data_IF_876670768161
#
_entry.id   IF_876670768161
#
_cell.length_a   1.000
_cell.length_b   1.000
_cell.length_c   1.000
_cell.angle_alpha   90.00
_cell.angle_beta   90.00
_cell.angle_gamma   90.00
#
_symmetry.space_group_name_H-M   'P 1'
#
loop_
_entity.id
_entity.type
_entity.pdbx_description
1 polymer ?
#
# COMPACT_ATOMS: atom_id res chain seq x y z
N UNK A 1 4.72 3.22 -12.72
CA UNK A 1 5.61 2.58 -11.52
C UNK A 1 6.11 3.61 -11.08
N UNK A 2 5.87 4.31 -9.59
CA UNK A 2 6.91 6.17 -9.28
C UNK A 2 6.93 5.76 -8.21
N UNK A 3 6.24 4.66 -7.23
CA UNK A 3 6.73 5.04 -5.81
C UNK A 3 8.19 4.69 -5.42
N UNK A 4 8.59 3.98 -5.61
CA UNK A 4 10.47 3.85 -5.06
C UNK A 4 11.61 5.01 -5.53
N UNK A 5 11.40 5.59 -6.81
CA UNK A 5 11.66 6.58 -7.25
C UNK A 5 11.50 7.91 -6.26
N UNK A 6 10.40 8.20 -6.09
CA UNK A 6 9.80 9.54 -4.76
C UNK A 6 10.44 9.13 -3.86
N UNK A 7 10.23 8.08 -3.50
CA UNK A 7 10.74 7.80 -1.61
C UNK A 7 12.34 7.76 -1.67
N UNK A 8 12.78 7.40 -2.56
CA UNK A 8 14.57 7.75 -2.74
C UNK A 8 15.11 9.18 -3.03
N UNK A 9 14.24 9.78 -3.99
CA UNK A 9 14.51 11.69 -4.02
C UNK A 9 14.33 12.09 -2.65
N UNK A 10 13.12 12.25 -2.01
CA UNK A 10 12.96 12.46 -0.98
C UNK A 10 13.28 11.92 0.65
N UNK A 11 14.43 10.68 0.38
CA UNK A 11 14.84 10.00 1.46
C UNK A 11 14.45 9.54 2.45
N UNK A 12 12.67 9.30 2.24
CA UNK A 12 11.75 8.94 3.25
C UNK A 12 12.54 7.46 4.16
N UNK A 13 12.61 6.29 3.45
CA UNK A 13 13.40 5.02 3.75
C UNK A 13 14.50 5.48 4.57
N UNK A 14 15.88 6.25 3.75
CA UNK A 14 16.74 6.75 4.56
C UNK A 14 16.45 7.47 5.80
N UNK A 15 15.52 8.04 6.55
CA UNK A 15 15.11 8.81 7.61
C UNK A 15 14.76 7.83 8.47
N UNK A 16 13.96 6.93 8.13
CA UNK A 16 12.81 6.09 8.82
C UNK A 16 14.24 4.80 9.20
N UNK A 17 15.15 4.67 8.35
CA UNK A 17 16.00 3.95 8.58
C UNK A 17 17.01 4.46 9.84
N UNK A 18 17.38 5.97 9.45
CA UNK A 18 18.06 6.63 10.81
C UNK A 18 17.63 7.08 12.26
N UNK A 19 16.20 6.55 12.07
CA UNK A 19 15.58 6.83 13.01
C UNK A 19 15.36 5.36 13.85
N UNK A 20 16.24 4.53 13.24
CA UNK A 20 15.99 3.12 13.70
C UNK A 20 14.03 2.12 13.46
N UNK A 21 13.55 2.68 12.79
CA UNK A 21 12.60 2.56 12.34
C UNK A 21 12.21 1.38 11.51
N UNK A 22 11.53 0.51 11.33
CA UNK A 22 11.24 -0.53 10.34
C UNK A 22 9.93 -0.16 9.56
N UNK A 23 9.92 0.09 7.98
CA UNK A 23 8.98 0.58 7.14
C UNK A 23 8.46 -0.62 6.82
N UNK A 24 7.24 -0.68 6.91
CA UNK A 24 5.88 -1.61 6.40
C UNK A 24 5.80 -0.84 4.92
N UNK A 25 6.00 -1.58 3.69
CA UNK A 25 5.58 -0.71 2.38
C UNK A 25 4.85 -1.78 1.36
N UNK A 26 4.27 -1.31 0.31
CA UNK A 26 3.60 -2.19 -0.41
C UNK A 26 4.27 -2.59 -1.73
N UNK A 27 4.02 -3.66 -2.45
CA UNK A 27 4.97 -4.76 -3.19
C UNK A 27 5.70 -3.39 -4.28
N UNK A 28 5.61 -2.61 -4.41
CA UNK A 28 6.03 -1.35 -5.29
C UNK A 28 7.73 -1.24 -4.75
N UNK A 29 7.65 -1.37 -3.49
CA UNK A 29 9.30 -1.22 -2.94
C UNK A 29 9.90 -2.49 -2.24
N UNK A 30 9.57 -3.55 -3.33
CA UNK A 30 10.57 -4.72 -3.02
C UNK A 30 11.67 -4.34 -3.19
N UNK A 31 12.94 -5.23 -2.83
CA UNK A 31 14.20 -4.65 -3.15
C UNK A 31 14.53 -3.59 -2.82
N UNK A 32 13.81 -2.88 -2.04
CA UNK A 32 14.19 -0.87 -1.41
C UNK A 32 15.39 -1.24 -0.71
N UNK A 33 15.52 -2.64 0.15
CA UNK A 33 17.16 -2.60 1.23
C UNK A 33 16.53 -2.85 2.46
N UNK A 34 17.52 -3.21 3.54
CA UNK A 34 17.17 -3.71 4.99
C UNK A 34 16.28 -2.28 5.59
N UNK A 35 15.41 -2.61 6.51
CA UNK A 35 14.36 -1.90 7.70
C UNK A 35 13.34 -1.44 6.40
N UNK A 36 12.88 -2.40 5.32
CA UNK A 36 11.81 -1.98 4.71
C UNK A 36 11.25 -3.83 4.14
N UNK A 37 10.38 -3.73 5.28
CA UNK A 37 9.15 -4.76 4.70
C UNK A 37 8.47 -4.68 4.06
N UNK A 38 8.26 -5.84 2.89
CA UNK A 38 7.09 -5.94 1.97
C UNK A 38 6.18 -6.93 1.43
N UNK A 39 5.03 -6.89 1.34
CA UNK A 39 3.99 -8.56 1.12
C UNK A 39 4.60 -9.50 0.42
N UNK A 40 4.69 -10.38 0.20
CA UNK A 40 5.17 -11.61 0.12
C UNK A 40 4.46 -11.61 -1.67
N UNK A 41 5.15 -11.67 -2.80
CA UNK A 41 4.64 -11.60 -4.19
C UNK A 41 4.03 -12.97 -4.85
N UNK A 42 3.46 -13.18 -5.64
CA UNK A 42 2.45 -14.32 -6.22
C UNK A 42 1.47 -14.53 -5.92
N UNK A 43 0.56 -15.65 -6.82
CA UNK A 43 -0.27 -16.41 -6.48
C UNK A 43 -0.69 -17.95 -5.98
N UNK A 44 -1.73 -18.58 -5.06
CA UNK A 44 -1.29 -19.83 -4.42
C UNK A 44 -0.15 -20.05 -3.43
N UNK A 45 -0.08 -18.62 -2.70
CA UNK A 45 1.46 -18.91 -1.48
C UNK A 45 0.54 -19.59 -0.64
N UNK A 46 1.35 -20.58 0.28
CA UNK A 46 1.57 -21.34 1.42
C UNK A 46 0.90 -20.71 2.18
N UNK A 47 0.35 -20.90 3.25
CA UNK A 47 -0.29 -20.23 4.58
C UNK A 47 0.59 -19.31 5.07
N UNK A 48 2.00 -20.16 5.39
CA UNK A 48 2.84 -19.07 5.85
C UNK A 48 3.39 -18.21 5.62
N UNK A 49 3.35 -17.81 4.07
CA UNK A 49 3.49 -16.50 3.34
C UNK A 49 2.10 -15.70 3.53
N UNK A 50 0.62 -16.27 3.56
CA UNK A 50 -0.44 -15.68 3.75
C UNK A 50 -0.65 -14.83 4.86
N UNK A 51 -0.24 -15.39 5.95
CA UNK A 51 -0.58 -14.61 7.28
C UNK A 51 0.22 -13.55 7.72
N UNK A 52 1.54 -13.13 7.40
CA UNK A 52 1.85 -12.18 7.46
C UNK A 52 1.52 -11.73 6.41
N UNK A 53 1.23 -11.54 5.30
CA UNK A 53 0.70 -10.35 3.89
C UNK A 53 -1.06 -10.07 5.08
N UNK A 54 -1.73 -11.00 5.65
CA UNK A 54 -2.95 -10.51 6.52
C UNK A 54 -2.58 -9.56 7.29
N UNK A 55 -1.07 -9.84 8.11
CA UNK A 55 -1.37 -8.62 9.59
C UNK A 55 -0.68 -7.66 8.77
N UNK A 56 0.22 -7.82 7.70
CA UNK A 56 0.50 -6.19 7.29
C UNK A 56 -0.51 -5.22 6.37
N UNK A 57 -1.70 -6.04 5.59
CA UNK A 57 -2.56 -5.75 5.30
C UNK A 57 -3.71 -5.01 6.69
N UNK A 58 -3.23 -5.32 7.60
CA UNK A 58 -4.52 -4.78 8.80
C UNK A 58 -3.63 -3.02 9.22
N UNK A 59 -1.95 -3.83 9.31
CA UNK A 59 -1.30 -2.24 9.88
C UNK A 59 -1.65 -1.30 8.79
N UNK A 60 -1.79 -1.45 7.57
CA UNK A 60 -1.83 -0.02 6.32
C UNK A 60 -2.79 0.95 6.71
N UNK A 61 -2.00 1.97 6.90
CA UNK A 61 -2.58 3.80 7.22
C UNK A 61 -4.02 3.74 6.25
N UNK A 62 -4.74 4.64 6.49
CA UNK A 62 -6.08 4.58 5.94
C UNK A 62 -6.10 5.11 4.49
N UNK A 63 -5.49 5.76 4.30
CA UNK A 63 -5.74 5.94 2.78
C UNK A 63 -4.77 4.90 2.14
N UNK A 64 -3.92 4.05 2.28
CA UNK A 64 -3.27 2.51 1.51
C UNK A 64 -4.53 1.65 1.69
N UNK A 65 -5.35 1.71 2.80
CA UNK A 65 -6.52 0.56 2.37
C UNK A 65 -7.28 1.13 1.61
N UNK A 66 -7.97 2.08 1.41
CA UNK A 66 -8.63 2.66 0.43
C UNK A 66 -7.82 2.53 -0.77
N UNK A 67 -6.69 3.01 -0.86
CA UNK A 67 -6.05 2.49 -2.57
C UNK A 67 -6.05 1.40 -2.84
N UNK A 68 -5.75 0.68 -1.63
CA UNK A 68 -6.20 -1.41 -1.52
C UNK A 68 -7.31 -1.53 -2.69
N UNK A 69 -8.42 -1.10 -1.72
CA UNK A 69 -9.83 -1.38 -2.20
C UNK A 69 -9.84 -1.07 -3.26
N UNK A 70 -9.85 0.36 -4.03
CA UNK A 70 -10.23 0.67 -5.37
C UNK A 70 -9.22 -0.20 -6.13
N UNK A 71 -8.34 -0.72 -5.74
CA UNK A 71 -7.54 -1.69 -6.75
C UNK A 71 -8.17 -2.78 -6.42
N UNK A 72 -8.40 -3.52 -5.40
CA UNK A 72 -9.16 -4.76 -5.56
C UNK A 72 -10.60 -4.63 -6.26
N UNK A 73 -11.51 -3.89 -6.09
CA UNK A 73 -13.11 -3.99 -6.38
C UNK A 73 -13.17 -3.56 -7.90
N UNK A 74 -12.41 -4.08 -8.38
CA UNK A 74 -12.01 -3.87 -10.14
C UNK A 74 -13.21 -2.31 -10.60
N UNK A 75 -13.43 -1.53 -9.68
CA UNK A 75 -13.69 0.00 -10.59
C UNK A 75 -13.06 0.41 -11.59
N UNK A 76 -11.65 -0.23 -11.31
CA UNK A 76 -10.32 0.22 -12.41
C UNK A 76 -10.33 -0.69 -14.03
N UNK A 77 -11.20 -1.69 -13.56
CA UNK A 77 -11.52 -2.44 -14.78
C UNK A 77 -12.35 -1.99 -15.26
N UNK A 78 -13.33 -1.35 -15.17
CA UNK A 78 -14.35 -0.32 -15.62
C UNK A 78 -14.32 0.98 -16.63
N UNK A 79 -13.21 1.71 -15.69
CA UNK A 79 -13.10 2.51 -15.56
C UNK A 79 -11.49 3.18 -16.30
N UNK A 80 -11.02 3.60 -17.18
CA UNK A 80 -9.80 4.19 -17.70
C UNK A 80 -9.68 5.94 -17.33
N UNK A 81 -9.99 6.04 -15.65
CA UNK A 81 -9.96 7.55 -15.36
C UNK A 81 -8.63 8.01 -15.33
N UNK A 82 -8.49 9.66 -15.02
CA UNK A 82 -7.18 10.48 -14.79
C UNK A 82 -7.12 10.04 -13.76
N UNK A 83 -5.97 10.30 -12.97
CA UNK A 83 -5.53 9.89 -12.06
C UNK A 83 -5.88 10.87 -11.27
N UNK A 84 -6.41 12.36 -11.75
CA UNK A 84 -7.08 13.03 -9.88
C UNK A 84 -8.96 12.02 -9.46
N UNK A 85 -9.35 11.93 -10.86
CA UNK A 85 -10.51 11.31 -10.24
C UNK A 85 -10.32 9.90 -9.38
N UNK A 86 -8.86 8.90 -9.87
CA UNK A 86 -9.13 7.90 -9.11
C UNK A 86 -8.58 7.98 -7.37
N UNK A 87 -8.44 9.19 -7.52
CA UNK A 87 -8.07 10.37 -6.11
C UNK A 87 -8.99 10.51 -5.29
N UNK A 88 -10.04 10.92 -6.03
CA UNK A 88 -11.49 11.62 -5.36
C UNK A 88 -11.91 9.96 -5.36
N UNK A 89 -12.74 8.75 -5.57
CA UNK A 89 -12.37 7.55 -5.80
C UNK A 89 -12.16 6.99 -4.39
N UNK A 90 -11.03 7.08 -4.18
CA UNK A 90 -10.27 6.57 -3.31
C UNK A 90 -10.60 7.68 -2.11
N UNK A 91 -9.93 8.88 -2.00
CA UNK A 91 -11.17 9.67 -1.00
C UNK A 91 -12.10 9.27 -0.60
N UNK A 92 -13.73 8.90 -1.44
CA UNK A 92 -14.35 8.51 -1.03
C UNK A 92 -14.79 7.21 -0.16
N UNK A 93 -13.51 6.21 -0.75
CA UNK A 93 -13.65 4.70 -0.09
C UNK A 93 -13.34 5.54 1.08
N UNK A 94 -12.46 6.10 1.37
CA UNK A 94 -11.59 6.49 2.80
C UNK A 94 -12.87 6.75 3.79
N UNK A 95 -13.67 7.89 2.94
CA UNK A 95 -14.82 8.56 4.53
C UNK A 95 -15.42 7.28 4.50
N UNK A 96 -15.70 6.06 3.68
CA UNK A 96 -17.04 5.14 3.33
C UNK A 96 -16.36 4.53 5.10
N UNK A 97 -15.23 3.85 5.07
CA UNK A 97 -14.55 2.75 5.49
C UNK A 97 -13.98 3.64 6.71
N UNK A 98 -14.41 4.70 7.19
CA UNK A 98 -14.33 5.96 8.33
C UNK A 98 -15.39 5.58 9.27
N UNK A 99 -16.63 5.69 8.58
CA UNK A 99 -17.83 5.66 9.05
C UNK A 99 -18.23 4.16 9.32
N UNK A 100 -18.08 2.93 8.76
CA UNK A 100 -18.05 1.57 8.93
C UNK A 100 -17.23 1.03 10.00
N UNK A 101 -16.29 2.00 10.57
CA UNK A 101 -15.08 1.23 11.69
C UNK A 101 -15.38 1.81 13.09
N UNK A 102 -16.26 3.20 12.92
CA UNK A 102 -16.80 4.21 13.99
C UNK A 102 -17.85 3.82 14.86
#
# INVERSE_FOLDING_TARGET
MRGLKATRVYGVLRRLKESGLVALTGKGHVGAGRGVVTPFKGRGKPERKKQPNREHARLRSPGERANAALKDGRVLRKRRCCPLHAGEIARAILVLQARETG
#
